data_IF_432413479665
#
_entry.id   IF_432413479665
#
_cell.length_a   1.000
_cell.length_b   1.000
_cell.length_c   1.000
_cell.angle_alpha   90.00
_cell.angle_beta   90.00
_cell.angle_gamma   90.00
#
_symmetry.space_group_name_H-M   'P 1'
#
loop_
_entity.id
_entity.type
_entity.pdbx_description
1 polymer ?
#
# COMPACT_ATOMS: atom_id res chain seq x y z
N UNK A 1 93.42 3.87 54.97
CA UNK A 1 93.24 3.03 56.04
C UNK A 1 93.19 1.52 55.18
N UNK A 2 94.07 0.47 54.35
CA UNK A 2 95.20 -0.04 55.15
C UNK A 2 94.66 -1.39 55.92
N UNK A 3 94.67 -2.74 55.25
CA UNK A 3 95.27 -3.91 55.49
C UNK A 3 94.70 -4.60 56.47
N UNK A 4 93.70 -5.85 56.73
CA UNK A 4 94.24 -7.31 56.84
C UNK A 4 94.16 -8.27 56.21
N UNK A 5 95.16 -8.98 55.34
CA UNK A 5 95.05 -10.41 55.58
C UNK A 5 95.36 -10.89 56.62
N UNK A 6 94.61 -12.37 56.94
CA UNK A 6 94.77 -13.57 56.92
C UNK A 6 93.81 -14.53 57.24
N UNK A 7 93.53 -15.19 56.16
CA UNK A 7 93.48 -16.40 56.50
C UNK A 7 93.33 -17.61 55.70
N UNK A 8 94.64 -17.94 54.92
CA UNK A 8 95.00 -18.84 54.19
C UNK A 8 95.02 -19.80 55.49
N UNK A 9 94.70 -21.20 55.70
CA UNK A 9 94.84 -22.07 55.94
C UNK A 9 93.79 -22.45 56.88
N UNK A 10 92.40 -23.28 56.26
CA UNK A 10 91.90 -24.13 56.52
C UNK A 10 90.79 -24.87 55.56
N UNK A 11 90.59 -25.92 55.50
CA UNK A 11 89.56 -26.77 54.12
C UNK A 11 90.13 -26.81 52.97
N UNK A 12 91.54 -27.29 52.56
CA UNK A 12 91.29 -28.03 51.56
C UNK A 12 90.54 -29.87 51.99
N UNK A 13 89.82 -30.35 51.42
CA UNK A 13 89.39 -31.58 51.60
C UNK A 13 87.63 -31.41 52.00
N UNK A 14 87.18 -31.10 50.59
CA UNK A 14 86.27 -32.28 50.61
C UNK A 14 85.30 -32.24 48.95
N UNK A 15 86.53 -32.50 48.41
CA UNK A 15 86.62 -33.07 46.97
C UNK A 15 86.12 -34.17 46.69
N UNK A 16 85.30 -34.29 47.26
CA UNK A 16 84.35 -35.77 46.74
C UNK A 16 83.45 -35.66 45.97
N UNK A 17 83.47 -35.79 44.55
CA UNK A 17 82.53 -35.67 43.70
C UNK A 17 82.30 -37.16 44.12
N UNK A 18 80.54 -37.00 44.77
CA UNK A 18 79.77 -38.28 45.05
C UNK A 18 80.56 -39.29 44.31
N UNK A 19 79.98 -41.06 44.61
CA UNK A 19 80.06 -42.00 44.06
C UNK A 19 79.29 -41.93 42.87
N UNK A 20 79.51 -42.19 41.96
CA UNK A 20 78.44 -42.11 40.63
C UNK A 20 77.06 -43.24 41.36
N UNK A 21 77.24 -44.15 42.37
CA UNK A 21 75.99 -45.27 42.37
C UNK A 21 75.81 -44.83 43.63
N UNK A 22 75.86 -43.33 44.19
CA UNK A 22 75.30 -43.20 46.28
C UNK A 22 73.55 -43.33 45.10
N UNK A 23 72.58 -44.16 46.07
CA UNK A 23 71.47 -44.54 45.49
C UNK A 23 70.69 -43.24 45.86
N UNK A 24 71.00 -42.26 46.65
CA UNK A 24 70.23 -41.42 47.31
C UNK A 24 69.97 -39.87 46.19
N UNK A 25 71.33 -39.69 45.34
CA UNK A 25 71.44 -38.91 44.37
C UNK A 25 70.66 -39.06 43.32
N UNK A 26 70.57 -40.53 43.02
CA UNK A 26 70.19 -40.93 42.04
C UNK A 26 68.60 -41.15 41.80
N UNK A 27 68.08 -41.33 43.18
CA UNK A 27 66.67 -41.15 43.18
C UNK A 27 66.26 -39.53 43.38
N UNK A 28 66.81 -38.51 44.07
CA UNK A 28 67.00 -37.96 44.23
C UNK A 28 66.77 -36.50 42.46
N UNK A 29 67.86 -37.64 41.56
CA UNK A 29 67.89 -37.07 40.14
C UNK A 29 66.44 -37.51 39.52
N UNK A 30 66.43 -38.62 39.80
CA UNK A 30 64.95 -38.97 39.38
C UNK A 30 63.75 -38.38 39.73
N UNK A 31 63.55 -38.13 40.64
CA UNK A 31 62.68 -37.22 41.30
C UNK A 31 62.45 -35.71 40.87
N UNK A 32 63.83 -34.97 40.39
CA UNK A 32 63.75 -34.23 39.69
C UNK A 32 63.28 -33.95 38.38
N UNK A 33 63.40 -35.22 37.49
CA UNK A 33 63.43 -35.11 36.53
C UNK A 33 61.97 -35.60 36.35
N UNK A 34 61.32 -36.24 36.95
CA UNK A 34 59.83 -36.35 37.10
C UNK A 34 59.13 -35.17 37.59
N UNK A 35 59.45 -34.63 38.86
CA UNK A 35 58.94 -33.11 38.78
C UNK A 35 59.21 -31.87 37.59
N UNK A 36 59.87 -31.96 36.63
CA UNK A 36 60.33 -31.12 35.87
C UNK A 36 59.69 -31.63 34.64
N UNK A 37 59.43 -33.00 34.46
CA UNK A 37 58.55 -33.23 33.38
C UNK A 37 56.86 -32.86 33.93
N UNK A 38 56.49 -33.22 34.89
CA UNK A 38 55.53 -32.71 35.50
C UNK A 38 54.80 -31.42 35.63
N UNK A 39 55.74 -30.52 35.75
CA UNK A 39 55.79 -29.22 35.72
C UNK A 39 55.49 -28.44 34.27
N UNK A 40 56.19 -29.33 33.52
CA UNK A 40 55.81 -28.89 31.60
C UNK A 40 54.92 -29.10 31.49
N UNK A 41 54.24 -30.29 31.98
CA UNK A 41 52.55 -30.70 31.15
C UNK A 41 51.48 -29.62 31.81
N UNK A 42 52.23 -29.65 33.80
CA UNK A 42 51.08 -28.35 33.62
C UNK A 42 51.04 -26.89 33.18
N UNK A 43 52.05 -26.45 32.56
CA UNK A 43 52.58 -25.89 32.30
C UNK A 43 51.72 -25.41 30.37
N UNK A 44 51.69 -26.49 30.05
CA UNK A 44 51.22 -26.53 29.09
C UNK A 44 49.42 -26.86 28.78
N UNK A 45 49.45 -27.41 30.23
CA UNK A 45 47.40 -27.52 30.32
C UNK A 45 47.11 -25.86 30.58
N UNK A 46 47.94 -25.56 31.47
CA UNK A 46 47.23 -23.96 32.29
C UNK A 46 47.68 -23.08 31.00
N UNK A 47 48.51 -23.25 29.82
CA UNK A 47 48.40 -22.19 28.64
C UNK A 47 47.24 -22.56 27.58
N UNK A 48 46.95 -23.87 27.47
CA UNK A 48 46.00 -24.95 26.23
C UNK A 48 44.38 -24.12 26.77
N UNK A 49 44.41 -24.15 28.55
CA UNK A 49 43.19 -23.48 29.54
C UNK A 49 43.19 -22.41 29.10
N UNK A 50 43.95 -21.11 28.61
CA UNK A 50 44.31 -19.62 28.84
C UNK A 50 43.32 -19.34 27.49
N UNK A 51 44.04 -20.11 26.53
CA UNK A 51 43.90 -19.91 25.16
C UNK A 51 42.26 -20.63 24.57
N UNK A 52 41.85 -21.47 25.35
CA UNK A 52 40.67 -21.86 25.28
C UNK A 52 39.35 -21.29 26.39
N UNK A 53 39.95 -20.48 27.14
CA UNK A 53 39.34 -18.99 27.57
C UNK A 53 39.05 -18.12 26.98
N UNK A 54 40.09 -17.37 26.71
CA UNK A 54 40.05 -16.46 25.69
C UNK A 54 39.10 -16.62 24.08
N UNK A 55 39.26 -17.56 23.62
CA UNK A 55 38.19 -18.05 22.97
C UNK A 55 36.85 -18.21 22.48
N UNK A 56 36.52 -18.98 24.33
CA UNK A 56 35.34 -18.67 24.76
C UNK A 56 34.23 -17.30 24.98
N UNK A 57 35.67 -15.99 25.91
CA UNK A 57 35.08 -14.83 25.20
C UNK A 57 34.95 -14.18 24.21
N UNK A 58 35.57 -14.36 23.12
CA UNK A 58 35.63 -13.91 21.96
C UNK A 58 33.87 -14.53 21.61
N UNK A 59 33.73 -15.96 21.23
CA UNK A 59 32.53 -16.48 20.85
C UNK A 59 31.32 -15.91 21.62
N UNK A 60 31.22 -15.81 22.87
CA UNK A 60 30.32 -14.95 23.56
C UNK A 60 29.66 -13.59 23.12
N UNK A 61 30.68 -12.56 23.31
CA UNK A 61 31.01 -11.23 22.61
C UNK A 61 30.38 -11.43 20.94
N UNK A 62 30.88 -12.56 20.12
CA UNK A 62 30.13 -12.47 18.94
C UNK A 62 28.76 -12.85 18.86
N UNK A 63 28.54 -13.79 19.85
CA UNK A 63 27.18 -14.69 19.94
C UNK A 63 26.11 -13.47 20.53
N UNK A 64 26.52 -12.32 21.59
CA UNK A 64 25.56 -11.61 22.28
C UNK A 64 25.86 -10.41 20.96
N UNK A 65 26.59 -9.74 19.97
CA UNK A 65 26.79 -9.72 18.96
C UNK A 65 25.35 -9.54 17.73
N UNK A 66 25.56 -10.91 17.38
CA UNK A 66 24.56 -11.50 16.61
C UNK A 66 22.82 -11.52 17.29
N UNK A 67 22.96 -11.78 18.71
CA UNK A 67 21.84 -11.24 18.84
C UNK A 67 21.27 -10.68 18.79
N UNK A 68 22.03 -9.33 19.12
CA UNK A 68 21.31 -7.63 19.32
C UNK A 68 20.99 -7.46 17.77
N UNK A 69 21.79 -8.01 16.67
CA UNK A 69 21.17 -7.63 14.95
C UNK A 69 20.08 -8.69 14.92
N UNK A 70 19.78 -9.30 15.09
CA UNK A 70 18.42 -10.29 15.40
C UNK A 70 17.63 -9.71 15.67
N UNK A 71 17.63 -9.41 17.04
CA UNK A 71 16.33 -8.52 17.77
C UNK A 71 15.90 -6.88 17.06
N UNK A 72 16.98 -6.58 16.17
CA UNK A 72 16.91 -5.52 15.97
C UNK A 72 16.17 -6.03 14.34
N UNK A 73 16.38 -6.67 13.64
CA UNK A 73 15.83 -7.32 12.31
C UNK A 73 14.53 -7.77 12.70
N UNK A 74 13.81 -8.49 14.09
CA UNK A 74 12.82 -8.95 14.57
C UNK A 74 11.73 -7.77 14.51
N UNK A 75 12.44 -6.50 15.49
CA UNK A 75 11.39 -5.46 15.82
C UNK A 75 10.92 -4.98 14.40
N UNK A 76 11.93 -4.45 13.32
CA UNK A 76 11.67 -3.83 12.37
C UNK A 76 10.64 -4.72 11.48
N UNK A 77 10.53 -6.24 11.56
CA UNK A 77 9.77 -7.38 10.48
C UNK A 77 8.39 -7.33 11.48
N UNK A 78 8.08 -7.19 12.51
CA UNK A 78 6.79 -7.31 13.47
C UNK A 78 6.54 -5.83 12.77
N UNK A 79 7.49 -4.52 13.39
CA UNK A 79 6.45 -2.93 12.79
C UNK A 79 6.17 -2.97 11.20
N UNK A 80 6.89 -3.42 10.48
CA UNK A 80 6.64 -3.71 8.93
C UNK A 80 5.14 -4.88 9.11
N UNK A 81 4.89 -5.75 9.37
CA UNK A 81 3.67 -6.37 9.62
C UNK A 81 2.32 -5.91 10.11
N UNK A 82 2.73 -4.92 11.62
CA UNK A 82 1.92 -4.51 11.84
C UNK A 82 1.12 -3.47 10.91
N UNK A 83 2.34 -3.07 10.43
CA UNK A 83 1.96 -1.81 9.67
C UNK A 83 1.04 -2.38 8.34
N UNK A 84 1.38 -3.75 7.70
CA UNK A 84 0.71 -3.86 6.39
C UNK A 84 -0.45 -4.48 6.88
N UNK A 85 -1.17 -4.77 7.62
CA UNK A 85 -2.31 -4.94 8.42
C UNK A 85 -3.23 -3.81 8.58
N UNK A 86 -2.54 -2.75 9.34
CA UNK A 86 -3.33 -1.50 8.68
C UNK A 86 -3.07 -1.25 8.10
N UNK A 87 -2.01 -0.88 6.72
CA UNK A 87 -2.37 -0.79 5.80
C UNK A 87 -3.72 -1.41 4.57
N UNK A 88 -3.95 -3.20 4.79
CA UNK A 88 -4.84 -3.75 4.22
C UNK A 88 -5.81 -3.74 4.79
N UNK A 89 -6.04 -3.30 6.32
CA UNK A 89 -7.75 -2.51 7.20
C UNK A 89 -7.71 -0.99 6.61
N UNK A 90 -6.76 -0.67 6.50
CA UNK A 90 -7.48 0.84 5.48
C UNK A 90 -8.01 0.73 4.27
N UNK A 91 -7.46 0.40 3.60
CA UNK A 91 -7.66 -0.21 1.94
C UNK A 91 -9.07 -0.92 2.09
N UNK A 92 -9.26 -1.67 3.03
CA UNK A 92 -10.91 -2.86 3.37
C UNK A 92 -11.96 -1.66 3.53
N UNK A 93 -11.73 -0.90 4.23
CA UNK A 93 -12.12 0.28 4.56
C UNK A 93 -12.58 1.39 3.30
N UNK A 94 -11.40 1.72 2.88
CA UNK A 94 -11.37 2.62 1.27
C UNK A 94 -12.28 1.69 0.33
N UNK A 95 -12.43 0.36 -0.02
CA UNK A 95 -13.38 -0.19 -0.81
C UNK A 95 -14.82 -0.13 -0.23
N UNK A 96 -14.84 -0.07 1.09
CA UNK A 96 -16.20 0.45 1.51
C UNK A 96 -16.90 1.64 1.62
N UNK A 97 -15.86 2.55 1.31
CA UNK A 97 -16.30 4.02 1.48
C UNK A 97 -16.30 4.85 0.05
N UNK A 98 -15.85 3.57 -1.46
CA UNK A 98 -16.41 3.83 -2.56
C UNK A 98 -17.69 4.52 -2.79
N UNK A 99 -18.79 5.17 -1.90
CA UNK A 99 -19.76 5.30 -2.09
C UNK A 99 -20.58 6.41 -1.47
N UNK A 100 -19.52 7.43 -1.00
CA UNK A 100 -19.76 8.54 -1.02
C UNK A 100 -18.69 10.08 -0.43
N UNK A 101 -17.84 10.11 -1.37
CA UNK A 101 -16.51 10.56 -1.03
C UNK A 101 -15.57 10.56 -2.44
N UNK A 102 -14.82 12.07 -2.54
CA UNK A 102 -13.77 12.04 -3.53
C UNK A 102 -12.80 11.16 -3.47
N UNK A 103 -12.05 10.12 -4.15
CA UNK A 103 -11.01 9.43 -3.83
C UNK A 103 -9.70 9.82 -3.10
N UNK A 104 -9.36 11.31 -3.80
CA UNK A 104 -8.24 11.99 -2.97
C UNK A 104 -8.97 12.44 -1.49
N UNK A 105 -10.02 12.68 -1.17
CA UNK A 105 -10.04 12.55 -0.07
C UNK A 105 -9.91 11.28 0.70
N UNK A 106 -10.06 9.91 0.28
CA UNK A 106 -9.66 8.74 1.44
C UNK A 106 -8.26 8.30 1.22
N UNK A 107 -7.57 8.55 0.23
CA UNK A 107 -5.60 8.81 0.04
C UNK A 107 -5.57 10.10 0.70
N UNK A 108 -5.98 11.01 1.20
CA UNK A 108 -5.25 11.63 2.01
C UNK A 108 -5.70 11.46 3.25
N UNK A 109 -7.13 10.87 4.01
CA UNK A 109 -7.44 10.86 5.00
C UNK A 109 -6.27 8.99 5.87
N UNK A 110 -6.13 8.59 4.77
CA UNK A 110 -5.12 7.07 5.14
C UNK A 110 -3.69 7.27 5.25
N UNK A 111 -2.84 8.47 4.63
CA UNK A 111 -1.82 9.51 4.51
C UNK A 111 -1.56 10.07 5.67
N UNK A 112 -3.09 10.50 6.56
CA UNK A 112 -3.21 11.74 7.49
C UNK A 112 -3.17 10.55 9.03
N UNK A 113 -3.75 9.50 8.71
CA UNK A 113 -3.61 8.35 9.69
C UNK A 113 -2.50 7.69 10.34
N UNK A 114 -1.59 7.70 8.66
CA UNK A 114 -0.39 6.33 8.95
C UNK A 114 1.07 7.64 9.22
N UNK A 115 1.11 9.09 9.20
CA UNK A 115 2.05 9.77 9.40
C UNK A 115 1.55 10.49 10.49
N UNK A 116 0.04 10.00 11.13
CA UNK A 116 -0.04 10.93 12.39
C UNK A 116 -0.15 12.38 12.52
N UNK A 117 -0.64 13.22 10.84
CA UNK A 117 -0.69 14.43 10.46
C UNK A 117 -2.28 14.85 11.09
N UNK A 118 -2.39 15.35 11.27
CA UNK A 118 -3.64 16.28 11.40
C UNK A 118 -4.60 17.48 10.46
N UNK A 119 -3.35 17.92 9.52
CA UNK A 119 -3.95 18.40 8.23
C UNK A 119 -3.58 18.02 7.17
N UNK A 120 -4.11 18.23 6.06
CA UNK A 120 -3.39 18.17 4.31
C UNK A 120 -4.11 18.35 3.79
N UNK A 121 -3.42 18.34 2.31
CA UNK A 121 -4.45 18.53 1.10
C UNK A 121 -3.80 17.47 0.18
N UNK A 122 -4.59 17.35 -1.07
CA UNK A 122 -3.75 16.56 -2.36
C UNK A 122 -4.10 17.29 -3.37
N UNK A 123 -3.34 17.87 -4.33
CA UNK A 123 -3.33 18.66 -5.53
C UNK A 123 -2.97 17.41 -6.45
N UNK A 124 -3.83 17.51 -7.87
CA UNK A 124 -3.34 17.45 -9.01
C UNK A 124 -2.41 18.02 -10.01
N UNK A 125 -1.90 17.79 -10.97
CA UNK A 125 -1.20 18.73 -12.02
C UNK A 125 -1.23 17.89 -13.40
N UNK A 126 -0.99 18.41 -14.25
CA UNK A 126 -1.45 17.88 -15.45
C UNK A 126 0.02 18.28 -16.42
N UNK A 127 1.19 18.78 -16.21
CA UNK A 127 2.04 19.11 -16.28
C UNK A 127 2.93 19.61 -15.26
N UNK A 128 4.35 19.69 -14.89
CA UNK A 128 5.04 20.62 -14.07
C UNK A 128 5.05 22.06 -14.15
N UNK A 129 4.84 22.61 -15.15
CA UNK A 129 4.42 24.16 -15.70
C UNK A 129 2.95 24.37 -15.32
N UNK A 130 2.09 24.10 -15.04
CA UNK A 130 0.84 23.72 -15.09
C UNK A 130 0.06 24.07 -14.05
N UNK A 131 -1.14 24.80 -14.04
CA UNK A 131 -2.11 25.39 -12.78
C UNK A 131 -2.30 24.02 -11.96
N UNK A 132 -2.05 24.13 -10.30
CA UNK A 132 -2.35 23.17 -9.72
C UNK A 132 -3.54 23.24 -9.60
N UNK A 133 -4.18 21.65 -8.84
CA UNK A 133 -5.54 22.10 -8.76
C UNK A 133 -6.15 21.06 -7.21
N UNK A 134 -6.29 21.68 -6.14
CA UNK A 134 -6.72 20.80 -4.75
C UNK A 134 -7.87 20.26 -5.63
N UNK A 135 -7.62 18.80 -5.02
CA UNK A 135 -8.80 17.73 -5.18
C UNK A 135 -9.02 17.24 -4.17
N UNK A 136 -8.28 17.66 -2.80
CA UNK A 136 -9.11 17.20 -1.39
C UNK A 136 -7.94 17.89 -0.67
N UNK A 137 -9.36 18.59 0.75
CA UNK A 137 -8.38 18.89 1.80
C UNK A 137 -9.07 19.12 3.06
N UNK A 138 -8.05 18.72 4.22
CA UNK A 138 -8.60 18.62 5.59
C UNK A 138 -7.82 19.40 6.42
N UNK A 139 -8.85 20.26 6.76
CA UNK A 139 -8.19 21.39 7.79
C UNK A 139 -6.64 22.48 7.26
N UNK A 140 -7.10 22.36 6.08
CA UNK A 140 -5.76 23.32 5.27
C UNK A 140 -6.51 23.63 3.77
N UNK A 141 -7.91 24.16 4.36
CA UNK A 141 -8.39 25.36 3.27
C UNK A 141 -7.73 27.00 3.66
N UNK A 142 -6.97 27.29 3.02
CA UNK A 142 -6.30 28.65 3.04
C UNK A 142 -6.71 29.40 2.44
N UNK A 143 -7.70 30.38 2.88
CA UNK A 143 -7.93 31.54 1.83
C UNK A 143 -7.34 32.08 0.34
N UNK A 144 -7.59 32.62 -0.65
CA UNK A 144 -6.66 32.44 -1.34
C UNK A 144 -5.79 33.75 -1.12
N UNK A 145 -4.87 34.05 -1.18
CA UNK A 145 -3.97 35.01 -0.95
C UNK A 145 -3.33 35.25 0.40
N UNK A 146 -3.49 33.75 1.05
CA UNK A 146 -3.10 34.01 2.86
C UNK A 146 -2.17 33.70 2.58
N UNK A 147 -1.24 33.75 3.67
CA UNK A 147 0.65 33.44 4.01
C UNK A 147 0.53 31.82 3.57
N UNK A 148 -0.85 31.23 4.40
CA UNK A 148 -0.36 29.82 4.44
C UNK A 148 -1.08 29.06 3.08
N UNK A 149 -1.51 29.99 2.03
CA UNK A 149 -1.62 29.63 0.98
C UNK A 149 -0.44 29.61 0.25
N UNK A 150 0.34 30.55 0.60
CA UNK A 150 1.30 31.10 -0.90
C UNK A 150 2.72 30.34 0.09
N UNK A 151 2.71 29.58 1.28
CA UNK A 151 3.48 28.71 1.40
C UNK A 151 3.12 27.08 0.95
N UNK A 152 1.67 26.83 1.11
CA UNK A 152 1.68 25.50 0.36
C UNK A 152 1.99 25.14 -1.04
N UNK A 153 1.45 26.31 -1.91
CA UNK A 153 1.72 26.92 -3.27
C UNK A 153 3.28 26.74 -3.67
N UNK A 154 4.27 27.20 -2.94
CA UNK A 154 5.20 27.53 -2.89
C UNK A 154 6.12 25.62 -2.56
N UNK A 155 5.67 24.79 -1.99
CA UNK A 155 6.18 23.85 -1.19
C UNK A 155 5.52 22.81 -2.22
N UNK A 156 4.63 22.91 -3.15
CA UNK A 156 4.15 22.01 -4.00
C UNK A 156 4.91 22.58 -5.42
N UNK A 157 5.66 23.44 -5.18
CA UNK A 157 5.89 23.76 -6.42
C UNK A 157 7.43 23.40 -6.70
N UNK A 158 8.30 23.27 -5.23
CA UNK A 158 9.29 22.86 -5.21
C UNK A 158 9.00 21.34 -5.40
N UNK A 159 8.74 20.41 -5.14
CA UNK A 159 7.97 19.20 -5.21
C UNK A 159 8.13 18.76 -5.98
N UNK A 160 7.27 19.45 -7.07
CA UNK A 160 6.69 19.72 -8.98
C UNK A 160 8.30 19.40 -9.27
N UNK A 161 9.00 19.97 -9.01
CA UNK A 161 10.43 20.68 -9.64
C UNK A 161 11.25 19.52 -9.74
N UNK A 162 11.31 19.35 -8.14
CA UNK A 162 12.41 18.08 -7.66
C UNK A 162 12.08 16.68 -7.77
N UNK A 163 10.85 16.61 -7.88
CA UNK A 163 10.32 15.22 -7.86
C UNK A 163 10.99 14.48 -6.17
N UNK A 164 11.27 15.45 -5.88
CA UNK A 164 11.44 15.13 -4.18
C UNK A 164 10.57 15.17 -3.14
N UNK A 165 10.91 14.33 -1.88
CA UNK A 165 10.18 14.70 -0.36
C UNK A 165 10.60 15.61 0.10
N UNK A 166 10.08 16.71 0.24
CA UNK A 166 10.04 17.86 1.08
C UNK A 166 9.85 17.63 2.63
N UNK A 167 10.59 17.72 3.47
CA UNK A 167 10.20 17.78 5.37
C UNK A 167 10.61 19.09 5.72
N UNK A 168 9.82 19.66 5.94
CA UNK A 168 9.94 21.05 6.82
C UNK A 168 9.53 21.17 8.35
N UNK A 169 10.38 21.12 9.46
CA UNK A 169 9.81 20.64 11.12
C UNK A 169 9.84 22.10 11.24
N UNK A 170 9.96 22.82 12.42
CA UNK A 170 10.50 23.93 13.34
C UNK A 170 9.44 25.15 12.73
N UNK A 171 8.56 24.93 11.82
CA UNK A 171 7.79 26.34 10.76
C UNK A 171 7.37 27.24 11.85
N UNK A 172 6.59 26.88 12.65
CA UNK A 172 5.98 27.88 13.74
C UNK A 172 7.24 29.01 14.53
N UNK A 173 8.41 28.57 13.98
CA UNK A 173 9.26 29.40 14.96
C UNK A 173 10.06 30.21 14.30
N UNK A 174 9.64 30.40 12.78
CA UNK A 174 10.39 31.14 11.65
C UNK A 174 9.10 32.90 11.82
N UNK A 175 7.73 33.23 11.86
CA UNK A 175 7.25 33.67 11.78
C UNK A 175 6.11 33.50 12.87
N UNK A 176 5.93 35.01 13.66
CA UNK A 176 4.99 35.46 14.65
C UNK A 176 3.83 35.28 14.16
N UNK A 177 3.35 34.20 13.86
CA UNK A 177 1.76 34.45 13.27
C UNK A 177 1.25 32.80 13.44
N UNK A 178 -0.26 33.14 14.27
CA UNK A 178 -1.43 31.82 14.35
C UNK A 178 -1.65 31.26 12.99
N UNK A 179 -0.82 31.17 11.90
CA UNK A 179 -1.97 30.69 10.67
C UNK A 179 -0.59 29.48 10.06
N UNK A 180 0.54 29.14 10.26
CA UNK A 180 1.53 28.41 10.10
C UNK A 180 1.51 27.34 10.25
N UNK A 181 1.59 26.06 9.78
CA UNK A 181 1.91 24.95 10.14
C UNK A 181 3.41 24.47 11.35
N UNK A 182 3.33 23.69 12.02
CA UNK A 182 4.65 23.75 13.19
C UNK A 182 5.38 22.97 12.42
N UNK A 183 5.19 21.90 11.42
CA UNK A 183 5.73 21.19 10.96
C UNK A 183 4.98 20.91 9.34
N UNK A 184 5.79 19.99 8.21
CA UNK A 184 5.23 19.86 7.16
C UNK A 184 5.68 18.90 6.10
N UNK A 185 5.23 17.58 5.67
CA UNK A 185 5.70 16.85 4.72
C UNK A 185 4.77 16.98 3.30
N UNK A 186 5.72 16.97 2.23
CA UNK A 186 4.98 16.87 1.23
C UNK A 186 5.74 16.22 0.33
N UNK A 187 5.07 15.22 -0.41
CA UNK A 187 5.96 13.84 -1.42
C UNK A 187 5.30 14.35 -2.59
N UNK A 188 5.50 13.87 -3.76
CA UNK A 188 4.89 13.51 -4.92
C UNK A 188 4.49 12.71 -5.31
N UNK A 189 3.17 12.14 -6.15
CA UNK A 189 2.79 11.19 -6.05
C UNK A 189 2.51 10.99 -7.95
N UNK A 190 3.39 9.65 -8.38
CA UNK A 190 4.16 9.32 -9.73
C UNK A 190 2.80 8.28 -10.21
N UNK A 191 2.15 8.56 -11.02
CA UNK A 191 1.02 7.32 -11.33
C UNK A 191 1.80 7.27 -13.13
N UNK A 192 2.17 5.78 -13.51
CA UNK A 192 2.60 5.87 -14.67
C UNK A 192 4.21 5.92 -14.93
N UNK A 193 4.97 5.95 -14.21
CA UNK A 193 6.00 7.01 -14.67
C UNK A 193 5.38 8.50 -14.74
N UNK A 194 4.69 9.00 -14.67
CA UNK A 194 4.43 10.34 -14.67
C UNK A 194 4.20 11.10 -13.30
N UNK A 195 4.61 12.51 -13.04
CA UNK A 195 4.14 13.13 -12.00
C UNK A 195 2.34 13.64 -11.93
N UNK A 196 1.81 13.46 -11.18
CA UNK A 196 0.61 13.59 -11.22
C UNK A 196 -0.33 14.19 -9.85
N UNK A 197 0.51 14.87 -8.85
CA UNK A 197 0.13 15.42 -7.75
C UNK A 197 1.07 15.47 -7.15
N UNK A 198 0.63 15.84 -5.60
CA UNK A 198 1.20 16.41 -4.84
C UNK A 198 0.63 16.14 -3.63
N UNK A 199 0.61 15.21 -2.47
CA UNK A 199 0.55 15.01 -1.49
C UNK A 199 0.88 16.06 -0.42
N UNK A 200 0.26 16.87 0.42
CA UNK A 200 0.89 17.71 1.55
C UNK A 200 0.89 17.60 2.94
N UNK A 201 0.89 17.15 4.05
CA UNK A 201 0.74 17.09 5.53
C UNK A 201 1.04 18.00 6.53
N UNK A 202 0.68 17.91 7.04
CA UNK A 202 1.06 18.94 8.47
C UNK A 202 0.45 18.88 9.54
N UNK A 203 1.11 19.49 10.82
CA UNK A 203 0.90 19.28 11.61
C UNK A 203 0.95 18.23 12.08
N UNK A 204 1.75 17.13 12.15
CA UNK A 204 2.16 15.64 12.90
C UNK A 204 1.83 15.75 14.82
N UNK A 205 0.79 15.11 15.16
CA UNK A 205 0.16 15.42 16.38
C UNK A 205 1.88 15.04 17.34
N UNK A 206 2.36 14.29 16.92
CA UNK A 206 3.78 13.64 17.91
C UNK A 206 4.74 13.94 17.20
N UNK A 207 5.18 15.34 17.48
CA UNK A 207 6.95 15.37 17.00
C UNK A 207 6.94 15.92 16.01
N UNK A 208 8.15 15.62 15.02
CA UNK A 208 8.46 16.21 13.83
C UNK A 208 8.13 15.14 12.84
N UNK A 209 8.26 15.21 11.68
CA UNK A 209 8.48 14.50 10.60
C UNK A 209 9.91 13.92 10.38
N UNK A 210 9.94 12.63 10.32
CA UNK A 210 11.16 12.18 10.09
C UNK A 210 10.90 11.12 8.70
N UNK A 211 12.43 10.29 8.53
CA UNK A 211 12.87 9.80 6.92
C UNK A 211 11.36 8.25 6.93
N UNK A 212 10.97 7.93 8.11
CA UNK A 212 10.26 7.23 8.01
C UNK A 212 8.22 7.82 7.47
N UNK A 213 8.27 8.91 7.99
CA UNK A 213 6.85 9.61 7.83
C UNK A 213 7.18 9.33 6.06
N UNK A 214 8.17 10.12 5.73
CA UNK A 214 8.57 10.04 4.05
C UNK A 214 8.40 9.34 3.03
N UNK A 215 8.97 7.79 3.66
CA UNK A 215 8.48 6.72 3.17
C UNK A 215 7.03 6.28 3.03
N UNK A 216 6.31 6.64 4.43
CA UNK A 216 4.76 6.04 4.41
C UNK A 216 4.30 6.77 3.24
N UNK A 217 4.65 8.43 3.30
CA UNK A 217 3.75 9.14 2.68
C UNK A 217 3.94 8.52 0.91
N UNK A 218 5.44 8.69 0.33
CA UNK A 218 5.68 8.10 -0.94
C UNK A 218 4.86 6.75 -1.04
N UNK A 219 4.94 6.13 -0.24
CA UNK A 219 4.17 4.50 -0.42
C UNK A 219 2.96 4.02 -0.78
N UNK A 220 2.10 4.56 0.13
CA UNK A 220 0.82 5.15 0.49
C UNK A 220 0.41 6.02 -0.38
N UNK A 221 0.83 7.41 -0.94
CA UNK A 221 0.18 8.40 -2.01
C UNK A 221 0.28 8.01 -3.42
N UNK A 222 1.71 6.69 -3.40
CA UNK A 222 1.76 6.37 -4.87
C UNK A 222 0.81 5.06 -4.42
N UNK A 223 0.52 4.56 -4.00
CA UNK A 223 -0.04 3.05 -4.18
C UNK A 223 -1.61 2.75 -4.32
N UNK A 224 -1.69 4.21 -3.09
CA UNK A 224 -3.81 4.52 -2.98
C UNK A 224 -3.86 5.55 -4.46
N UNK A 225 -3.00 6.05 -4.97
CA UNK A 225 -3.22 6.80 -6.59
C UNK A 225 -3.67 5.41 -7.69
N UNK A 226 -2.71 4.27 -7.58
CA UNK A 226 -2.56 3.82 -8.31
C UNK A 226 -3.91 2.95 -8.58
N UNK A 227 -4.53 2.38 -7.18
CA UNK A 227 -5.69 1.42 -7.34
C UNK A 227 -6.97 1.95 -7.48
N UNK A 228 -7.25 3.79 -6.92
CA UNK A 228 -8.08 4.63 -7.03
C UNK A 228 -8.51 5.33 -8.14
N UNK A 229 -7.38 4.98 -9.31
CA UNK A 229 -7.72 5.82 -10.93
C UNK A 229 -7.59 4.11 -11.57
N UNK A 230 -7.29 3.00 -11.05
CA UNK A 230 -7.96 1.85 -12.25
C UNK A 230 -8.78 2.17 -11.96
N UNK A 231 -9.67 1.67 -10.01
CA UNK A 231 -11.43 1.77 -10.55
C UNK A 231 -11.84 3.11 -11.39
N UNK A 232 -11.18 3.89 -11.09
CA UNK A 232 -11.74 5.31 -11.75
C UNK A 232 -12.05 5.12 -13.38
N UNK A 233 -10.87 4.48 -13.77
CA UNK A 233 -10.94 4.05 -15.30
C UNK A 233 -11.73 2.81 -15.50
N UNK A 234 -11.86 2.29 -14.89
CA UNK A 234 -12.64 1.05 -15.04
C UNK A 234 -14.41 1.47 -14.92
N UNK A 235 -14.81 2.53 -14.52
CA UNK A 235 -15.98 3.00 -14.22
C UNK A 235 -16.21 3.34 -15.18
N UNK A 236 -15.33 4.48 -15.52
CA UNK A 236 -15.60 5.35 -17.02
C UNK A 236 -15.50 4.74 -18.41
N UNK A 237 -14.86 3.76 -18.42
CA UNK A 237 -14.92 2.21 -19.50
C UNK A 237 -16.30 1.46 -19.53
N UNK A 238 -16.84 1.29 -18.14
CA UNK A 238 -18.07 0.85 -18.36
C UNK A 238 -19.32 1.68 -18.33
N UNK A 239 -19.12 3.22 -18.13
CA UNK A 239 -20.12 4.12 -18.03
C UNK A 239 -20.40 4.59 -19.97
N UNK A 240 -19.07 4.73 -20.44
CA UNK A 240 -18.92 4.79 -22.16
C UNK A 240 -19.33 3.55 -22.71
N UNK A 241 -19.01 2.22 -22.15
CA UNK A 241 -19.78 0.97 -22.80
C UNK A 241 -21.57 0.85 -23.04
N UNK A 242 -21.76 1.42 -21.46
CA UNK A 242 -23.53 1.54 -21.15
C UNK A 242 -24.19 2.56 -22.20
N UNK A 243 -23.05 3.79 -22.57
CA UNK A 243 -23.70 4.89 -23.04
C UNK A 243 -23.96 4.06 -24.61
N UNK A 244 -22.84 3.77 -25.38
CA UNK A 244 -22.92 2.96 -26.41
C UNK A 244 -23.93 1.79 -26.28
N UNK A 245 -24.30 1.21 -25.86
CA UNK A 245 -25.16 0.66 -25.47
C UNK A 245 -26.90 1.17 -25.45
N UNK A 246 -27.10 2.36 -25.04
CA UNK A 246 -27.79 3.36 -25.19
C UNK A 246 -28.04 3.93 -26.57
N UNK A 247 -27.23 4.17 -27.51
CA UNK A 247 -27.42 4.73 -28.69
C UNK A 247 -27.79 3.41 -29.69
N UNK A 248 -26.95 2.50 -29.35
CA UNK A 248 -27.45 1.42 -30.19
C UNK A 248 -29.10 1.01 -29.80
N UNK A 249 -29.54 0.80 -28.77
CA UNK A 249 -31.06 1.28 -28.21
C UNK A 249 -31.60 1.98 -28.98
N UNK A 250 -31.23 3.63 -28.98
CA UNK A 250 -32.22 4.48 -29.45
C UNK A 250 -32.24 4.30 -31.20
N UNK A 251 -31.39 3.56 -31.86
CA UNK A 251 -31.39 3.32 -32.97
C UNK A 251 -32.41 2.27 -33.42
N UNK A 252 -32.42 1.54 -32.58
CA UNK A 252 -33.22 0.21 -32.91
C UNK A 252 -34.62 0.59 -32.58
N UNK A 253 -34.68 1.04 -31.30
CA UNK A 253 -36.08 2.09 -31.55
C UNK A 253 -36.59 2.94 -32.67
N UNK A 254 -35.75 3.48 -33.17
CA UNK A 254 -35.51 4.64 -34.28
C UNK A 254 -36.13 3.33 -35.98
N UNK A 255 -36.08 2.16 -36.08
CA UNK A 255 -36.44 1.45 -36.68
C UNK A 255 -38.07 1.23 -36.29
N UNK A 256 -38.91 1.40 -35.36
CA UNK A 256 -40.01 1.77 -35.21
C UNK A 256 -41.00 3.18 -35.11
N UNK A 257 -40.98 3.61 -36.04
CA UNK A 257 -41.34 4.66 -35.74
C UNK A 257 -43.27 5.19 -34.96
N UNK A 258 -43.68 3.81 -34.90
CA UNK A 258 -45.37 3.86 -34.28
C UNK A 258 -45.32 3.62 -32.84
N UNK A 259 -44.07 3.07 -32.20
CA UNK A 259 -43.46 3.15 -30.90
C UNK A 259 -43.25 4.51 -30.46
N UNK A 260 -43.71 4.90 -29.31
CA UNK A 260 -43.43 6.26 -28.70
C UNK A 260 -41.44 5.15 -28.21
N UNK A 261 -40.68 6.20 -28.87
CA UNK A 261 -39.00 5.48 -28.25
C UNK A 261 -39.15 4.98 -27.12
N UNK A 262 -38.76 4.38 -26.40
CA UNK A 262 -37.96 3.94 -25.16
C UNK A 262 -37.57 5.35 -24.08
N UNK A 263 -38.33 6.07 -23.51
CA UNK A 263 -37.92 7.36 -23.14
C UNK A 263 -37.02 7.10 -22.29
N UNK A 264 -36.25 7.70 -22.08
CA UNK A 264 -35.41 7.84 -20.61
C UNK A 264 -35.69 8.23 -19.36
N UNK A 265 -37.26 8.64 -19.53
CA UNK A 265 -38.25 8.56 -18.29
C UNK A 265 -38.93 7.31 -18.27
N UNK A 266 -39.13 6.58 -19.36
CA UNK A 266 -39.64 4.92 -18.45
C UNK A 266 -38.37 3.99 -17.60
N UNK A 267 -37.54 4.45 -18.04
CA UNK A 267 -35.88 3.67 -17.11
C UNK A 267 -36.05 4.82 -16.16
N UNK A 268 -35.70 5.51 -16.37
CA UNK A 268 -36.28 6.57 -14.77
C UNK A 268 -37.04 6.55 -14.10
N UNK A 269 -38.10 6.17 -14.03
CA UNK A 269 -39.26 5.39 -13.34
C UNK A 269 -38.54 4.44 -12.89
N UNK A 270 -38.71 3.19 -13.56
CA UNK A 270 -38.34 1.59 -13.55
C UNK A 270 -37.38 2.11 -12.24
N UNK A 271 -36.59 2.84 -12.43
CA UNK A 271 -35.08 2.85 -11.44
C UNK A 271 -35.58 3.65 -9.65
N UNK A 272 -36.21 4.49 -10.23
CA UNK A 272 -36.82 4.75 -9.11
C UNK A 272 -37.80 3.97 -8.23
N UNK A 273 -38.74 3.08 -8.62
CA UNK A 273 -39.68 2.31 -8.32
C UNK A 273 -38.76 1.27 -7.56
N UNK A 274 -37.63 0.77 -8.55
CA UNK A 274 -36.82 -0.39 -7.99
C UNK A 274 -35.90 0.41 -6.97
N UNK A 275 -35.66 1.47 -6.37
CA UNK A 275 -34.92 2.51 -4.94
C UNK A 275 -35.95 2.17 -4.29
N UNK A 276 -37.34 2.63 -4.33
CA UNK A 276 -38.25 2.48 -3.36
C UNK A 276 -39.00 1.19 -2.84
N UNK A 277 -38.38 0.31 -3.33
CA UNK A 277 -38.29 -0.93 -3.44
C UNK A 277 -37.44 -1.94 -2.63
N UNK A 278 -36.38 -0.73 -2.50
CA UNK A 278 -34.91 -0.67 -1.60
C UNK A 278 -34.22 -1.71 -2.54
N UNK A 279 -34.07 -2.38 -3.35
CA UNK A 279 -32.72 -2.83 -4.04
C UNK A 279 -31.54 -2.36 -4.38
N UNK A 280 -30.80 -2.91 -3.86
CA UNK A 280 -29.57 -2.56 -3.93
C UNK A 280 -29.15 -1.85 -5.59
N UNK A 281 -28.04 -0.56 -5.49
CA UNK A 281 -27.84 0.41 -6.68
C UNK A 281 -27.38 -0.20 -8.08
N UNK A 282 -26.68 -1.72 -8.16
CA UNK A 282 -26.26 -2.66 -9.05
C UNK A 282 -27.67 -3.45 -9.72
N UNK A 283 -28.79 -3.52 -8.47
CA UNK A 283 -30.13 -4.24 -9.61
C UNK A 283 -30.77 -3.24 -10.08
N UNK A 284 -30.73 -2.26 -8.98
CA UNK A 284 -31.80 -0.77 -9.79
C UNK A 284 -30.79 -0.33 -10.86
N UNK A 285 -29.99 -0.80 -11.51
CA UNK A 285 -29.14 -0.25 -12.77
C UNK A 285 -29.60 -1.40 -13.63
N UNK A 286 -29.56 -2.70 -13.40
CA UNK A 286 -30.08 -3.88 -13.84
C UNK A 286 -31.35 -3.59 -14.73
N UNK A 287 -32.22 -3.12 -13.41
CA UNK A 287 -33.67 -2.86 -14.39
C UNK A 287 -33.79 -1.32 -15.02
N UNK A 288 -32.99 -0.16 -14.98
CA UNK A 288 -32.95 0.46 -15.97
C UNK A 288 -32.66 0.16 -17.48
N UNK A 289 -31.63 -0.51 -17.61
CA UNK A 289 -30.97 -0.86 -18.44
C UNK A 289 -31.92 -2.24 -19.59
N UNK A 290 -32.24 -2.89 -18.84
CA UNK A 290 -33.45 -3.81 -19.07
C UNK A 290 -34.74 -3.02 -20.04
N UNK A 291 -35.47 -2.26 -18.94
CA UNK A 291 -36.09 -0.96 -19.10
C UNK A 291 -35.85 -0.98 -20.44
N UNK A 292 -34.73 0.26 -20.95
CA UNK A 292 -33.84 1.05 -22.34
C UNK A 292 -34.00 -0.20 -22.95
N UNK A 293 -33.37 -1.58 -23.21
CA UNK A 293 -33.03 -2.96 -23.93
C UNK A 293 -33.98 -3.34 -24.28
N UNK A 294 -35.35 -3.84 -23.77
CA UNK A 294 -36.21 -4.51 -23.77
C UNK A 294 -36.81 -5.07 -25.09
N UNK A 295 -36.56 -3.99 -25.84
CA UNK A 295 -36.78 -3.96 -27.37
C UNK A 295 -36.53 -4.11 -28.53
N UNK A 296 -34.54 -4.55 -27.81
CA UNK A 296 -33.53 -4.59 -29.01
C UNK A 296 -33.59 -5.81 -30.20
N UNK A 297 -34.29 -7.19 -29.18
CA UNK A 297 -34.76 -8.01 -30.52
C UNK A 297 -35.30 -7.83 -31.52
N UNK A 298 -36.48 -6.86 -31.54
CA UNK A 298 -37.01 -6.29 -32.96
C UNK A 298 -35.40 -5.45 -34.04
N UNK A 299 -34.22 -5.88 -33.52
CA UNK A 299 -33.71 -6.32 -34.46
C UNK A 299 -33.46 -7.46 -36.17
N UNK A 300 -34.45 -8.38 -34.80
CA UNK A 300 -34.27 -9.45 -35.99
C UNK A 300 -35.76 -9.65 -36.22
N UNK A 301 -36.77 -8.83 -36.55
CA UNK A 301 -37.83 -8.84 -36.69
C UNK A 301 -37.93 -7.53 -37.98
N UNK A 302 -38.85 -8.22 -39.14
CA UNK A 302 -38.76 -7.73 -40.76
C UNK A 302 -39.58 -6.37 -40.34
N UNK A 303 -39.05 -5.24 -41.06
CA UNK A 303 -40.03 -3.59 -41.10
C UNK A 303 -41.34 -4.00 -41.69
N UNK A 304 -41.63 -5.26 -42.12
CA UNK A 304 -42.96 -4.97 -42.36
C UNK A 304 -43.80 -5.55 -42.16
N UNK A 305 -43.56 -6.25 -41.00
CA UNK A 305 -44.16 -6.82 -39.93
C UNK A 305 -44.26 -6.34 -38.85
N UNK A 306 -43.10 -5.58 -37.91
CA UNK A 306 -43.14 -3.95 -37.36
C UNK A 306 -44.10 -3.54 -37.67
N UNK A 307 -43.74 -2.27 -38.93
CA UNK A 307 -44.49 -1.46 -38.86
C UNK A 307 -45.80 -1.75 -40.03
N UNK A 308 -46.35 -2.87 -39.74
CA UNK A 308 -47.42 -3.17 -40.64
C UNK A 308 -48.49 -1.98 -40.09
N UNK A 309 -49.55 -1.20 -41.26
CA UNK A 309 -50.62 -0.59 -41.32
C UNK A 309 -51.37 -1.40 -40.43
N UNK A 310 -52.49 -1.13 -39.39
CA UNK A 310 -53.60 -2.03 -38.89
C UNK A 310 -52.72 -3.30 -38.06
N UNK A 311 -54.36 -4.07 -37.95
CA UNK A 311 -53.91 -5.33 -36.96
C UNK A 311 -53.20 -6.35 -37.29
N UNK A 312 -52.27 -7.04 -36.44
CA UNK A 312 -51.89 -8.03 -36.88
C UNK A 312 -52.23 -9.44 -36.59
N UNK A 313 -52.35 -10.03 -37.95
CA UNK A 313 -52.28 -11.64 -37.31
C UNK A 313 -51.93 -12.78 -36.77
N UNK A 314 -52.11 -13.45 -36.35
CA UNK A 314 -51.08 -14.19 -35.28
C UNK A 314 -50.04 -14.59 -35.05
N UNK A 315 -49.81 -15.19 -36.67
CA UNK A 315 -48.37 -15.37 -36.88
C UNK A 315 -48.11 -14.51 -36.66
N UNK A 316 -48.46 -13.26 -37.44
CA UNK A 316 -47.34 -12.23 -37.32
C UNK A 316 -47.09 -11.62 -36.25
N UNK A 317 -48.44 -11.93 -34.73
CA UNK A 317 -47.89 -11.40 -33.52
C UNK A 317 -46.99 -12.23 -32.71
N UNK A 318 -46.84 -13.75 -32.91
CA UNK A 318 -46.14 -14.65 -33.01
C UNK A 318 -44.70 -14.38 -33.11
N UNK A 319 -44.65 -13.87 -34.37
CA UNK A 319 -43.20 -13.27 -34.59
C UNK A 319 -42.89 -12.12 -34.53
N UNK A 320 -43.37 -11.30 -34.19
CA UNK A 320 -43.05 -9.96 -33.31
C UNK A 320 -42.60 -10.88 -32.01
N UNK A 321 -43.43 -11.44 -31.17
CA UNK A 321 -43.02 -11.96 -29.72
C UNK A 321 -41.66 -12.78 -29.85
N UNK A 322 -40.95 -12.86 -30.71
CA UNK A 322 -40.01 -13.68 -30.82
C UNK A 322 -38.54 -12.65 -30.07
N UNK A 323 -38.80 -11.18 -30.85
CA UNK A 323 -37.98 -10.46 -29.90
C UNK A 323 -37.47 -10.42 -28.59
N UNK A 324 -38.17 -11.07 -27.78
CA UNK A 324 -38.02 -11.69 -26.19
C UNK A 324 -36.63 -12.45 -26.34
N UNK A 325 -37.13 -13.58 -27.10
CA UNK A 325 -36.03 -14.64 -27.21
C UNK A 325 -34.42 -14.05 -27.92
N UNK A 326 -34.50 -13.09 -28.93
CA UNK A 326 -33.44 -12.58 -29.34
C UNK A 326 -32.77 -12.25 -28.91
N UNK A 327 -33.49 -11.44 -28.30
CA UNK A 327 -32.90 -10.02 -27.30
C UNK A 327 -32.14 -10.19 -26.17
N UNK A 328 -32.99 -11.50 -25.88
CA UNK A 328 -31.97 -12.19 -24.63
C UNK A 328 -31.00 -12.94 -25.29
N UNK A 329 -31.15 -13.45 -26.23
CA UNK A 329 -29.54 -14.40 -26.89
C UNK A 329 -28.87 -13.73 -27.64
N UNK A 330 -28.93 -12.06 -27.66
CA UNK A 330 -27.89 -10.74 -28.06
C UNK A 330 -27.44 -10.36 -26.65
N UNK A 331 -28.05 -10.01 -25.23
CA UNK A 331 -27.32 -10.02 -24.34
C UNK A 331 -27.10 -11.07 -23.69
N UNK A 332 -27.36 -12.28 -23.40
CA UNK A 332 -26.64 -13.44 -22.21
C UNK A 332 -24.90 -13.59 -23.20
N UNK A 333 -24.61 -13.26 -24.48
CA UNK A 333 -23.72 -13.11 -25.21
C UNK A 333 -22.36 -12.24 -24.16
N UNK A 334 -22.89 -10.98 -23.41
CA UNK A 334 -21.85 -10.09 -22.54
C UNK A 334 -21.99 -10.51 -21.40
N UNK A 335 -20.89 -10.37 -20.46
CA UNK A 335 -20.79 -10.90 -19.23
C UNK A 335 -21.62 -9.80 -18.14
N UNK A 336 -21.10 -8.43 -18.83
CA UNK A 336 -22.01 -7.22 -17.95
C UNK A 336 -23.69 -7.62 -18.03
N UNK A 337 -24.08 -7.69 -19.03
CA UNK A 337 -25.77 -7.72 -19.44
C UNK A 337 -26.26 -9.04 -18.93
N UNK A 338 -26.19 -10.16 -18.79
CA UNK A 338 -26.21 -11.24 -17.97
C UNK A 338 -27.61 -10.59 -17.66
N UNK A 339 -27.87 -10.30 -16.42
CA UNK A 339 -29.07 -9.86 -15.38
C UNK A 339 -29.95 -8.85 -16.02
N UNK A 340 -29.74 -8.37 -17.24
CA UNK A 340 -30.42 -7.49 -18.14
C UNK A 340 -31.20 -8.68 -19.06
N UNK A 341 -30.47 -9.34 -19.64
CA UNK A 341 -30.91 -9.99 -20.72
C UNK A 341 -32.46 -11.15 -19.86
N UNK A 342 -31.94 -11.64 -18.67
CA UNK A 342 -33.26 -12.57 -18.00
C UNK A 342 -34.78 -11.60 -17.82
N UNK A 343 -34.12 -10.14 -17.84
CA UNK A 343 -35.48 -9.08 -17.68
C UNK A 343 -36.02 -8.92 -19.02
N UNK A 344 -35.15 -8.60 -19.13
CA UNK A 344 -35.61 -8.90 -21.11
C UNK A 344 -36.06 -10.02 -21.13
N UNK A 345 -35.82 -11.46 -21.58
CA UNK A 345 -36.64 -12.23 -21.68
C UNK A 345 -38.23 -12.33 -21.01
N UNK A 346 -38.63 -11.85 -20.08
CA UNK A 346 -39.92 -11.61 -19.63
C UNK A 346 -40.69 -10.70 -19.58
N UNK A 347 -40.25 -9.69 -20.18
CA UNK A 347 -40.82 -7.92 -20.02
C UNK A 347 -42.29 -8.74 -20.40
N UNK A 348 -42.56 -9.37 -21.05
CA UNK A 348 -44.23 -9.74 -21.70
C UNK A 348 -45.09 -10.26 -20.81
N UNK A 349 -44.19 -10.84 -19.61
CA UNK A 349 -44.73 -11.94 -18.63
C UNK A 349 -45.76 -11.52 -17.85
N UNK A 350 -46.84 -12.42 -17.56
CA UNK A 350 -48.19 -11.44 -16.53
C UNK A 350 -47.70 -12.25 -15.32
N UNK A 351 -48.18 -11.85 -14.15
CA UNK A 351 -48.38 -12.11 -12.67
C UNK A 351 -49.36 -13.40 -12.87
N UNK A 352 -50.42 -13.66 -13.60
CA UNK A 352 -51.35 -14.46 -13.35
C UNK A 352 -51.09 -15.42 -14.48
N UNK A 353 -49.80 -15.98 -15.27
CA UNK A 353 -49.31 -17.06 -16.04
C UNK A 353 -50.38 -16.77 -17.53
#
# INVERSE_FOLDING_TARGET
>A
MTRSSRNDDAHQRYEGQPPADDPVLAALREAEIRYRESYRALEQQRDELAAARAENERLEAELAARQAEAAGLRRHAEHQRERADLFANSLNNVHRALFSGSVYDLILKACLTLTGATRGQYLTTSDPDAAVHVRAAIDLDAAAGSQLAEFVAATCREVIQTEQVLVRNGLAAEVGQAQLLRNCMAAPVVLRGRLSGVILVGDKAAGDFDEQDAEVLLSVGSQAAVAVENARLQREVQETYLSIVGVLADAIAARNPQVPQPQPAASRRARALAEQLGLPEHEQSIVYYATLLRDIGNIGVSDGVLNKPGPLLEAERELIHTHVQIGHDLLQQVPLLRGVAEIVRHHHERYDG
#
